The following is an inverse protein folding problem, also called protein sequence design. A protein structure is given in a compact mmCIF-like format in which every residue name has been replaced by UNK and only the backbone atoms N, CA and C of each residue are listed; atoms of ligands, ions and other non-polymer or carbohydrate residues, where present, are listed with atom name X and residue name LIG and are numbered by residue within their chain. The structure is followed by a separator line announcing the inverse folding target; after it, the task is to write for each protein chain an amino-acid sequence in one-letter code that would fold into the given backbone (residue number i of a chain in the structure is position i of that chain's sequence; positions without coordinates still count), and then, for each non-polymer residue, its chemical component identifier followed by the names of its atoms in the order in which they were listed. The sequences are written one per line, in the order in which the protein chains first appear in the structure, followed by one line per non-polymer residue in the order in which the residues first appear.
data_IF_579186215393
#
_entry.id   IF_579186215393
#
_cell.length_a   1.000
_cell.length_b   1.000
_cell.length_c   1.000
_cell.angle_alpha   90.00
_cell.angle_beta   90.00
_cell.angle_gamma   90.00
#
_symmetry.space_group_name_H-M   'P 1'
#
loop_
_entity.id
_entity.type
_entity.pdbx_description
1 polymer ?
#
# COMPACT_ATOMS: atom_id res chain seq x y z
N UNK A 1 42.95 20.07 48.08
CA UNK A 1 42.57 20.29 46.90
C UNK A 1 41.54 18.90 46.15
N UNK A 2 41.36 17.88 46.91
CA UNK A 2 41.11 16.71 46.20
C UNK A 2 39.82 16.95 46.60
N UNK A 3 38.77 17.64 47.63
CA UNK A 3 37.26 18.23 47.84
C UNK A 3 36.94 18.47 46.87
N UNK A 4 37.51 19.44 46.16
CA UNK A 4 37.22 20.97 45.27
C UNK A 4 36.95 19.58 43.63
N UNK A 5 38.06 18.88 43.27
CA UNK A 5 37.74 18.25 42.35
C UNK A 5 36.72 17.01 42.23
N UNK A 6 36.59 16.45 43.52
CA UNK A 6 35.29 15.80 43.67
C UNK A 6 33.82 16.98 43.20
N UNK A 7 34.10 17.79 44.03
CA UNK A 7 32.69 18.54 43.44
C UNK A 7 32.01 18.60 42.20
N UNK A 8 33.81 19.13 41.61
CA UNK A 8 33.05 19.36 40.31
C UNK A 8 32.74 18.39 39.52
N UNK A 9 33.43 17.07 39.71
CA UNK A 9 32.99 15.85 39.01
C UNK A 9 31.15 15.87 39.70
N UNK A 10 31.39 15.69 40.41
CA UNK A 10 29.93 15.50 40.66
C UNK A 10 28.76 16.71 39.96
N UNK A 11 29.15 17.25 40.00
CA UNK A 11 28.48 18.42 39.00
C UNK A 11 28.48 18.27 37.73
N UNK A 12 29.73 17.62 37.18
CA UNK A 12 29.53 17.73 35.56
C UNK A 12 28.26 16.45 35.44
N UNK A 13 28.70 15.29 36.16
CA UNK A 13 27.81 13.85 36.52
C UNK A 13 26.39 14.28 36.76
N UNK A 14 26.31 15.34 37.33
CA UNK A 14 24.42 16.04 37.33
C UNK A 14 23.71 16.65 36.31
N UNK A 15 24.75 17.36 35.98
CA UNK A 15 24.42 18.53 34.38
C UNK A 15 24.54 17.47 33.60
N UNK A 16 24.93 16.44 33.30
CA UNK A 16 25.28 15.29 31.91
C UNK A 16 23.53 14.59 32.73
N UNK A 17 23.89 14.15 33.69
CA UNK A 17 22.34 13.31 33.62
C UNK A 17 20.83 14.07 33.57
N UNK A 18 20.85 15.42 34.11
CA UNK A 18 19.87 16.93 33.24
C UNK A 18 19.28 16.87 32.28
N UNK A 19 20.92 16.81 31.37
CA UNK A 19 20.66 16.55 29.35
C UNK A 19 20.15 15.49 29.42
N UNK A 20 20.91 14.27 29.83
CA UNK A 20 20.01 13.11 29.20
C UNK A 20 18.17 12.44 29.32
N UNK A 21 18.29 13.66 30.35
CA UNK A 21 16.73 13.06 31.27
C UNK A 21 15.97 14.05 30.12
N UNK A 22 16.63 15.32 29.35
CA UNK A 22 15.97 16.29 29.00
C UNK A 22 16.25 15.37 27.49
N UNK A 23 16.65 14.96 26.59
CA UNK A 23 16.98 14.65 25.58
C UNK A 23 16.27 13.26 25.09
N UNK A 24 15.99 12.59 26.54
CA UNK A 24 15.24 11.24 26.19
C UNK A 24 13.50 11.70 26.48
N UNK A 25 13.28 13.10 27.15
CA UNK A 25 11.75 13.27 26.84
C UNK A 25 11.35 13.67 25.85
N UNK A 26 12.33 14.26 24.82
CA UNK A 26 12.67 14.82 23.50
C UNK A 26 12.52 13.56 22.53
N UNK A 27 12.93 12.48 22.72
CA UNK A 27 13.05 11.74 22.01
C UNK A 27 12.05 10.76 22.23
N UNK A 28 11.48 10.66 23.59
CA UNK A 28 10.23 9.74 23.98
C UNK A 28 8.76 10.22 22.89
N UNK A 29 9.02 11.62 22.62
CA UNK A 29 7.94 12.92 22.48
C UNK A 29 8.08 12.61 20.75
N UNK A 30 9.05 12.15 20.30
CA UNK A 30 9.85 11.77 18.70
C UNK A 30 8.73 10.55 18.14
N UNK A 31 9.64 9.73 19.49
CA UNK A 31 8.60 8.11 19.31
C UNK A 31 7.49 8.16 19.29
N UNK A 32 6.83 8.85 20.36
CA UNK A 32 5.45 8.71 19.77
C UNK A 32 4.64 8.87 18.81
N UNK A 33 5.14 10.56 17.94
CA UNK A 33 5.01 10.60 16.32
C UNK A 33 5.17 9.59 15.80
N UNK A 34 6.35 9.07 15.65
CA UNK A 34 7.08 7.84 15.12
C UNK A 34 5.83 6.96 14.76
N UNK A 35 5.37 6.24 15.86
CA UNK A 35 4.09 5.05 16.07
C UNK A 35 3.12 5.26 15.74
N UNK A 36 2.47 6.54 15.80
CA UNK A 36 1.56 6.67 15.19
C UNK A 36 1.45 7.34 13.74
N UNK A 37 2.43 7.84 13.38
CA UNK A 37 2.53 7.64 11.84
C UNK A 37 2.56 6.84 11.11
N UNK A 38 3.32 5.68 11.71
CA UNK A 38 3.72 3.95 11.57
C UNK A 38 2.12 3.41 11.70
N UNK A 39 1.27 3.58 12.45
CA UNK A 39 0.29 2.85 12.68
C UNK A 39 -0.72 3.66 11.92
N UNK A 40 -0.90 4.85 11.61
CA UNK A 40 -1.69 5.33 10.45
C UNK A 40 -1.57 5.12 8.70
N UNK A 41 -0.03 5.00 8.76
CA UNK A 41 0.16 4.33 6.93
C UNK A 41 -0.32 3.00 7.61
N UNK A 42 -0.09 1.96 8.31
CA UNK A 42 -0.43 0.69 8.61
C UNK A 42 -2.30 0.71 8.15
N UNK A 43 -2.86 1.28 8.41
CA UNK A 43 -4.33 1.21 8.90
C UNK A 43 -4.81 1.68 7.61
N UNK A 44 -3.92 2.89 6.56
CA UNK A 44 -4.04 3.32 5.14
C UNK A 44 -3.68 2.23 4.38
N UNK A 45 -2.50 1.40 4.32
CA UNK A 45 -2.47 0.06 3.89
C UNK A 45 -3.75 -1.03 3.70
N UNK A 46 -3.99 -1.27 5.06
CA UNK A 46 -4.98 -2.41 4.88
C UNK A 46 -6.36 -1.39 4.16
N UNK A 47 -6.80 -0.41 4.53
CA UNK A 47 -7.65 0.18 3.91
C UNK A 47 -7.79 0.45 1.91
N UNK A 48 -6.75 0.08 1.73
CA UNK A 48 -6.41 -0.03 0.16
C UNK A 48 -6.47 -1.14 0.17
N UNK A 49 -5.96 -2.71 0.42
CA UNK A 49 -5.84 -3.63 0.49
C UNK A 49 -7.13 -4.58 0.74
N UNK A 50 -8.42 -3.74 1.45
CA UNK A 50 -9.55 -3.90 1.77
C UNK A 50 -10.32 -3.84 0.41
N UNK A 51 -10.05 -2.60 -0.23
CA UNK A 51 -10.69 -2.26 -1.28
C UNK A 51 -10.27 -3.43 -2.69
N UNK A 52 -9.51 -4.43 -2.46
CA UNK A 52 -9.19 -5.26 -3.29
C UNK A 52 -9.51 -6.69 -3.16
N UNK A 53 -10.00 -7.05 -5.04
CA UNK A 53 -10.21 -8.78 -5.10
C UNK A 53 -11.62 -9.04 -4.81
N UNK A 54 -12.14 -7.58 -5.01
CA UNK A 54 -13.90 -8.51 -5.20
C UNK A 54 -14.59 -8.47 -7.00
N UNK A 55 -13.41 -8.76 -7.51
CA UNK A 55 -14.32 -9.25 -9.26
C UNK A 55 -14.69 -8.08 -9.60
N UNK A 56 -14.48 -7.00 -9.17
CA UNK A 56 -15.55 -5.53 -9.79
C UNK A 56 -14.37 -4.85 -10.48
N UNK A 57 -13.27 -5.55 -11.45
CA UNK A 57 -12.67 -5.31 -12.28
C UNK A 57 -11.75 -3.98 -12.11
N UNK A 58 -11.09 -3.86 -10.98
CA UNK A 58 -10.04 -2.67 -10.13
C UNK A 58 -8.49 -3.59 -10.55
N UNK A 59 -7.72 -2.84 -10.75
CA UNK A 59 -6.40 -3.56 -11.35
C UNK A 59 -5.58 -4.24 -10.02
N UNK A 60 -6.18 -5.51 -9.45
CA UNK A 60 -5.37 -5.81 -8.69
C UNK A 60 -4.07 -5.99 -8.36
N UNK A 61 -4.08 -6.71 -9.34
CA UNK A 61 -1.98 -6.90 -9.24
C UNK A 61 -1.07 -5.96 -9.79
N UNK A 62 -1.63 -4.87 -10.12
CA UNK A 62 -0.81 -3.41 -10.20
C UNK A 62 -0.62 -2.93 -8.59
N UNK A 63 -1.76 -2.90 -8.10
CA UNK A 63 -1.83 -2.18 -7.10
C UNK A 63 -1.19 -3.22 -5.81
N UNK A 64 -1.26 -4.66 -5.42
CA UNK A 64 -0.40 -5.40 -4.77
C UNK A 64 0.80 -5.32 -5.05
N UNK A 65 1.45 -4.92 -5.83
CA UNK A 65 2.94 -5.11 -6.50
C UNK A 65 3.20 -3.60 -6.26
N UNK A 66 3.06 -2.68 -6.21
CA UNK A 66 3.04 -1.09 -5.69
C UNK A 66 2.92 -1.54 -4.00
N UNK A 67 2.24 -2.04 -3.76
CA UNK A 67 1.88 -2.16 -1.72
C UNK A 67 3.72 -2.79 -1.50
N UNK A 68 3.68 -3.77 -1.92
CA UNK A 68 4.40 -4.86 -1.54
C UNK A 68 6.16 -4.25 -1.69
N UNK A 69 6.24 -3.19 -2.72
CA UNK A 69 7.69 -2.54 -3.06
C UNK A 69 7.91 -1.76 -1.58
N UNK A 70 6.55 -1.22 -0.52
CA UNK A 70 6.53 -0.29 0.64
C UNK A 70 7.30 -1.17 1.56
N UNK A 71 7.26 -2.53 1.36
CA UNK A 71 7.64 -3.43 2.56
C UNK A 71 8.92 -3.26 3.58
N UNK A 72 9.98 -2.58 2.73
CA UNK A 72 11.20 -2.77 3.16
C UNK A 72 11.37 -1.38 3.92
N UNK A 73 10.81 -0.50 3.70
CA UNK A 73 10.24 0.68 4.35
C UNK A 73 10.01 0.70 5.56
N UNK A 74 8.67 -0.31 5.93
CA UNK A 74 8.04 -0.75 7.13
C UNK A 74 8.88 -1.22 8.32
N UNK A 75 9.58 -2.48 8.14
CA UNK A 75 10.70 -3.33 8.36
C UNK A 75 11.84 -2.29 8.92
N UNK A 76 12.12 -0.85 8.45
CA UNK A 76 13.39 -0.27 8.67
C UNK A 76 12.42 0.77 10.38
N UNK A 77 11.08 0.73 9.79
CA UNK A 77 10.56 2.21 11.05
C UNK A 77 10.56 1.02 12.19
N UNK A 78 10.26 0.00 11.87
CA UNK A 78 10.10 -0.83 13.37
C UNK A 78 11.23 -1.24 14.08
N UNK A 79 12.27 -1.46 12.57
CA UNK A 79 13.92 -1.76 13.45
C UNK A 79 13.78 -0.21 14.21
N UNK A 80 13.66 0.66 13.58
CA UNK A 80 14.03 2.38 14.59
C UNK A 80 13.86 1.97 15.77
N UNK A 81 11.96 1.50 15.81
CA UNK A 81 10.96 1.50 16.97
C UNK A 81 11.62 0.69 17.96
N UNK A 82 12.09 -0.96 17.49
CA UNK A 82 12.96 -1.52 18.44
C UNK A 82 13.90 -0.88 19.20
N UNK A 83 14.83 -0.84 18.27
CA UNK A 83 16.05 0.16 18.81
C UNK A 83 16.12 1.27 19.86
N UNK A 84 15.02 1.98 19.73
CA UNK A 84 14.69 2.85 20.75
C UNK A 84 14.12 1.82 22.34
N UNK A 85 13.41 1.40 22.15
CA UNK A 85 12.50 0.45 23.29
C UNK A 85 13.57 -0.48 23.92
N UNK A 86 14.76 -0.03 23.39
CA UNK A 86 15.94 -1.51 23.93
C UNK A 86 16.92 -0.33 24.68
N UNK A 87 17.27 0.43 24.27
CA UNK A 87 17.90 1.46 24.48
C UNK A 87 17.50 2.12 25.54
N UNK A 88 15.98 2.37 25.25
CA UNK A 88 15.34 3.32 26.78
C UNK A 88 15.18 2.45 27.98
N UNK A 89 14.85 0.72 27.27
CA UNK A 89 14.71 0.29 28.86
C UNK A 89 15.90 0.31 29.49
N UNK A 90 17.21 0.10 29.08
CA UNK A 90 18.70 0.13 29.62
C UNK A 90 18.89 1.18 30.63
N UNK A 91 17.83 2.59 30.33
CA UNK A 91 18.16 3.65 30.78
C UNK A 91 16.86 4.17 32.12
N UNK A 92 16.40 3.08 32.49
CA UNK A 92 15.71 3.38 33.27
C UNK A 92 15.90 3.55 35.02
N UNK A 93 17.17 3.18 35.13
CA UNK A 93 18.31 3.23 36.15
C UNK A 93 19.07 3.92 35.95
N UNK A 94 19.66 5.24 36.50
CA UNK A 94 21.12 6.70 36.22
C UNK A 94 22.07 5.76 37.57
N UNK A 95 21.29 5.11 38.81
CA UNK A 95 22.05 4.80 39.52
C UNK A 95 24.09 4.32 39.69
N UNK A 96 24.31 3.53 38.98
CA UNK A 96 25.34 3.07 38.48
C UNK A 96 26.22 4.00 37.19
N UNK A 97 25.69 4.55 36.37
CA UNK A 97 25.98 5.32 34.95
C UNK A 97 26.87 5.99 35.50
N UNK A 98 28.16 5.85 34.62
CA UNK A 98 29.76 6.76 34.45
C UNK A 98 29.14 7.98 33.45
N UNK A 99 30.05 8.74 33.59
CA UNK A 99 30.17 10.23 32.28
C UNK A 99 30.39 9.37 31.29
N UNK A 100 30.76 8.91 30.61
CA UNK A 100 30.60 8.33 29.09
C UNK A 100 29.55 7.37 28.48
N UNK A 101 29.38 7.04 29.29
CA UNK A 101 27.90 5.99 29.26
C UNK A 101 26.39 7.08 29.16
N UNK A 102 26.32 8.01 30.14
CA UNK A 102 25.62 9.39 30.26
C UNK A 102 25.67 9.65 29.08
N UNK A 103 26.85 10.06 28.22
CA UNK A 103 27.23 11.02 26.92
C UNK A 103 26.86 10.20 25.90
N UNK A 104 26.88 9.07 25.82
CA UNK A 104 26.48 8.11 24.59
C UNK A 104 25.62 8.12 24.73
N UNK A 105 24.55 8.10 25.46
CA UNK A 105 22.73 7.94 25.54
C UNK A 105 22.27 9.35 24.97
N UNK A 106 22.78 10.32 25.62
CA UNK A 106 22.43 11.56 24.89
C UNK A 106 22.63 11.52 23.76
N UNK A 107 23.88 11.26 23.49
CA UNK A 107 23.90 11.36 21.57
C UNK A 107 23.09 10.10 20.87
N UNK A 108 23.03 9.25 21.49
CA UNK A 108 21.89 8.26 20.88
C UNK A 108 20.72 8.44 20.89
N UNK A 109 19.82 9.26 21.81
CA UNK A 109 18.71 9.93 21.82
C UNK A 109 18.41 11.09 20.60
N UNK A 110 19.29 11.93 20.65
CA UNK A 110 19.31 12.85 19.92
C UNK A 110 19.54 12.08 18.78
N UNK A 111 20.14 11.70 18.36
CA UNK A 111 20.24 11.36 16.60
C UNK A 111 18.84 10.09 16.24
N UNK A 112 18.92 9.75 17.30
CA UNK A 112 16.91 8.95 17.37
C UNK A 112 15.87 10.03 17.08
N UNK A 113 15.85 11.51 17.99
CA UNK A 113 15.01 12.30 17.87
C UNK A 113 15.12 12.66 16.60
N UNK A 114 16.12 13.11 16.13
CA UNK A 114 16.76 13.70 14.58
C UNK A 114 16.16 12.43 13.06
N UNK A 115 16.22 11.50 13.78
CA UNK A 115 15.92 10.66 12.37
C UNK A 115 14.52 10.62 12.47
N UNK A 116 13.50 10.72 13.53
CA UNK A 116 12.05 10.51 13.85
C UNK A 116 11.73 11.55 12.99
N UNK A 117 12.34 13.09 13.20
CA UNK A 117 11.77 14.24 12.68
C UNK A 117 11.87 14.43 11.04
N UNK A 118 12.99 13.27 10.52
CA UNK A 118 13.26 13.44 9.00
C UNK A 118 12.13 11.82 8.85
N UNK A 119 11.94 11.23 9.58
CA UNK A 119 11.06 9.96 9.09
C UNK A 119 9.59 10.11 9.18
N UNK A 120 9.11 10.83 9.75
CA UNK A 120 8.25 11.11 9.86
C UNK A 120 6.84 11.84 9.06
N UNK A 121 7.37 12.95 8.65
CA UNK A 121 7.05 13.33 7.08
C UNK A 121 6.90 12.36 6.04
N UNK A 122 7.71 11.58 5.89
CA UNK A 122 8.08 10.62 4.71
C UNK A 122 7.14 9.85 4.94
N UNK A 123 6.56 9.25 6.16
CA UNK A 123 4.93 8.13 6.75
C UNK A 123 4.10 8.72 6.46
N UNK A 124 3.83 10.29 6.72
CA UNK A 124 2.52 11.15 6.77
C UNK A 124 2.30 11.35 4.87
N UNK A 125 3.34 11.69 4.33
CA UNK A 125 2.99 11.86 2.79
C UNK A 125 2.90 10.32 1.61
N UNK A 126 3.50 9.19 2.40
CA UNK A 126 3.72 8.09 2.39
C UNK A 126 1.87 7.43 2.92
N UNK A 127 1.34 7.94 3.94
CA UNK A 127 -0.01 7.66 4.19
C UNK A 127 -1.14 8.60 3.06
N UNK A 128 -0.75 10.10 3.36
CA UNK A 128 -1.60 10.27 2.21
C UNK A 128 -2.02 9.98 0.74
N UNK A 129 -0.92 9.54 0.29
CA UNK A 129 -0.75 8.84 -1.24
C UNK A 129 -1.33 7.05 -1.47
N UNK A 130 -1.48 6.79 -0.32
CA UNK A 130 -2.03 5.63 -0.34
C UNK A 130 -3.75 6.07 -0.29
N UNK A 131 -4.31 6.80 0.97
CA UNK A 131 -5.97 7.19 1.32
C UNK A 131 -5.92 7.97 -0.16
N UNK A 132 -5.17 8.69 -0.96
CA UNK A 132 -5.65 8.92 -2.49
C UNK A 132 -5.89 7.90 -3.18
N UNK A 133 -5.06 6.86 -3.16
CA UNK A 133 -5.15 5.92 -3.96
C UNK A 133 -6.24 5.21 -3.99
N UNK A 134 -6.76 4.71 -2.33
CA UNK A 134 -7.96 4.17 -1.84
C UNK A 134 -9.12 5.39 -2.73
N UNK A 135 -8.78 6.70 -2.15
CA UNK A 135 -10.24 7.25 -3.26
C UNK A 135 -10.47 7.34 -4.84
N UNK A 136 -9.37 7.45 -6.04
CA UNK A 136 -9.18 6.65 -6.89
C UNK A 136 -10.05 5.48 -7.04
N UNK A 137 -9.28 4.16 -6.23
CA UNK A 137 -9.76 2.83 -6.41
C UNK A 137 -11.36 2.81 -6.36
N UNK A 138 -11.39 3.73 -5.29
CA UNK A 138 -13.31 3.52 -4.84
C UNK A 138 -14.24 4.66 -6.19
N UNK A 139 -13.35 5.44 -6.65
CA UNK A 139 -14.02 6.19 -8.00
C UNK A 139 -14.33 5.25 -9.05
N UNK A 140 -13.09 4.91 -9.79
CA UNK A 140 -12.53 4.10 -10.14
C UNK A 140 -13.63 2.73 -10.31
N UNK A 141 -14.07 2.28 -9.62
CA UNK A 141 -15.14 0.98 -9.03
C UNK A 141 -16.54 1.50 -9.57
N UNK A 142 -16.92 2.27 -9.32
CA UNK A 142 -18.05 3.48 -9.61
C UNK A 142 -18.09 3.56 -10.85
N UNK A 143 -17.22 3.90 -11.83
CA UNK A 143 -17.15 4.21 -13.12
C UNK A 143 -17.21 2.98 -14.02
N UNK A 144 -16.46 2.06 -13.42
CA UNK A 144 -16.54 0.74 -14.21
C UNK A 144 -17.55 0.10 -14.02
N UNK A 145 -18.35 -0.16 -13.25
CA UNK A 145 -19.60 -1.16 -13.18
C UNK A 145 -20.44 -1.01 -14.26
N UNK A 146 -20.86 0.29 -14.51
CA UNK A 146 -21.75 0.02 -15.74
C UNK A 146 -21.39 0.04 -16.94
N UNK A 147 -20.25 -0.14 -16.95
CA UNK A 147 -19.55 -0.36 -18.55
C UNK A 147 -18.92 -2.16 -18.39
N UNK A 148 -18.82 -2.43 -17.13
CA UNK A 148 -18.90 -4.20 -16.86
C UNK A 148 -19.68 -4.62 -17.36
N UNK A 149 -21.01 -4.61 -16.34
CA UNK A 149 -22.26 -4.65 -16.88
C UNK A 149 -23.10 -4.97 -17.67
N UNK A 150 -22.71 -3.92 -18.95
CA UNK A 150 -23.44 -3.93 -19.92
C UNK A 150 -22.21 -4.85 -20.91
N UNK A 151 -21.10 -5.11 -20.86
CA UNK A 151 -20.35 -5.91 -21.42
C UNK A 151 -20.46 -7.49 -20.76
N UNK A 152 -20.86 -7.81 -19.84
CA UNK A 152 -21.30 -9.11 -19.54
C UNK A 152 -22.67 -9.40 -20.15
N UNK A 153 -23.38 -8.27 -20.14
CA UNK A 153 -24.98 -8.53 -20.69
C UNK A 153 -24.64 -9.15 -22.18
N UNK A 154 -23.51 -7.97 -23.12
CA UNK A 154 -23.35 -8.39 -24.68
C UNK A 154 -22.80 -9.84 -24.55
N UNK A 155 -21.92 -10.00 -23.31
CA UNK A 155 -21.55 -11.23 -23.67
C UNK A 155 -22.61 -12.87 -23.38
N UNK A 156 -23.51 -12.19 -22.51
CA UNK A 156 -24.64 -13.44 -22.60
C UNK A 156 -25.47 -13.42 -23.38
N UNK A 157 -25.34 -12.22 -24.36
CA UNK A 157 -26.41 -12.40 -25.24
C UNK A 157 -25.82 -12.60 -26.57
N UNK A 158 -24.13 -12.69 -27.00
CA UNK A 158 -23.84 -13.29 -27.75
C UNK A 158 -23.87 -14.50 -27.83
N UNK A 159 -23.74 -15.69 -26.30
CA UNK A 159 -23.79 -16.84 -26.44
C UNK A 159 -24.96 -17.41 -26.25
N UNK A 160 -26.18 -16.60 -26.32
CA UNK A 160 -27.72 -16.99 -26.56
C UNK A 160 -27.86 -16.94 -27.93
N UNK A 161 -27.55 -15.94 -28.91
CA UNK A 161 -27.73 -15.60 -30.20
C UNK A 161 -26.79 -17.05 -30.91
N UNK A 162 -25.48 -17.39 -30.27
CA UNK A 162 -25.07 -19.10 -31.03
C UNK A 162 -25.68 -19.58 -31.16
N UNK A 163 -25.88 -19.74 -29.82
CA UNK A 163 -26.66 -21.50 -29.43
C UNK A 163 -27.90 -22.07 -30.29
N UNK A 164 -28.48 -20.71 -30.66
CA UNK A 164 -29.88 -20.53 -31.14
C UNK A 164 -29.62 -20.80 -32.76
N UNK A 165 -28.14 -20.68 -33.41
CA UNK A 165 -27.77 -20.82 -34.84
C UNK A 165 -27.73 -21.90 -34.89
N UNK A 166 -27.86 -22.85 -34.55
CA UNK A 166 -27.92 -24.58 -34.91
C UNK A 166 -26.56 -25.08 -35.53
N UNK A 167 -26.70 -26.06 -36.17
CA UNK A 167 -24.83 -26.78 -36.96
C UNK A 167 -24.86 -26.34 -37.94
N UNK A 168 -24.47 -24.96 -38.07
CA UNK A 168 -23.76 -24.28 -38.80
C UNK A 168 -22.39 -23.98 -39.72
N UNK A 169 -21.62 -24.27 -40.44
CA UNK A 169 -20.54 -24.27 -40.73
C UNK A 169 -19.88 -23.11 -40.22
N UNK A 170 -19.08 -23.28 -39.40
CA UNK A 170 -18.13 -21.52 -38.47
C UNK A 170 -18.20 -21.83 -37.47
N UNK A 171 -19.68 -22.13 -36.69
CA UNK A 171 -20.36 -21.95 -35.51
C UNK A 171 -18.88 -22.56 -34.08
N UNK A 172 -18.23 -23.40 -34.61
CA UNK A 172 -16.87 -23.84 -33.71
C UNK A 172 -16.05 -22.81 -33.62
N UNK A 173 -16.00 -22.42 -34.38
CA UNK A 173 -14.99 -20.81 -34.43
C UNK A 173 -15.43 -19.67 -34.01
N UNK A 174 -16.77 -19.79 -33.99
CA UNK A 174 -17.15 -18.39 -33.04
C UNK A 174 -17.22 -18.67 -31.61
N UNK A 175 -17.22 -19.94 -31.60
CA UNK A 175 -17.71 -20.45 -29.69
C UNK A 175 -16.44 -19.98 -29.05
N UNK A 176 -15.12 -20.66 -29.99
CA UNK A 176 -13.86 -20.94 -29.78
C UNK A 176 -13.76 -19.43 -28.99
N UNK A 177 -13.96 -18.25 -30.06
CA UNK A 177 -13.78 -16.91 -30.18
C UNK A 177 -14.44 -16.50 -28.91
N UNK A 178 -15.53 -16.82 -29.12
CA UNK A 178 -16.36 -16.24 -27.50
C UNK A 178 -16.09 -16.84 -26.48
N UNK A 179 -15.27 -18.11 -26.27
CA UNK A 179 -15.35 -18.66 -24.58
C UNK A 179 -13.65 -17.58 -24.44
N UNK A 180 -12.73 -17.53 -25.89
CA UNK A 180 -11.82 -16.59 -25.46
C UNK A 180 -11.83 -15.21 -24.90
N UNK A 181 -13.12 -14.48 -25.41
CA UNK A 181 -13.45 -13.16 -24.88
C UNK A 181 -14.18 -13.43 -23.15
N UNK A 182 -14.70 -14.67 -23.08
CA UNK A 182 -15.07 -14.88 -22.12
C UNK A 182 -13.71 -15.25 -21.07
N UNK A 183 -12.88 -15.98 -21.41
CA UNK A 183 -11.79 -15.47 -20.60
C UNK A 183 -10.96 -14.27 -20.38
N UNK A 184 -11.04 -13.44 -21.13
CA UNK A 184 -10.75 -11.75 -21.23
C UNK A 184 -11.01 -11.31 -19.75
N UNK A 185 -12.83 -11.51 -20.11
CA UNK A 185 -13.47 -10.95 -19.24
C UNK A 185 -13.33 -11.42 -17.65
N UNK A 186 -13.31 -12.51 -17.49
CA UNK A 186 -12.96 -13.23 -16.43
C UNK A 186 -11.87 -12.34 -15.48
N UNK A 187 -10.83 -12.22 -16.82
CA UNK A 187 -9.55 -11.57 -16.21
C UNK A 187 -9.39 -10.28 -16.16
N UNK A 188 -10.33 -9.20 -16.53
CA UNK A 188 -10.74 -8.11 -16.15
C UNK A 188 -11.35 -7.65 -14.60
N UNK A 189 -12.14 -8.84 -14.63
CA UNK A 189 -13.22 -8.70 -13.72
C UNK A 189 -12.23 -8.88 -12.47
N UNK A 190 -11.71 -10.18 -12.24
CA UNK A 190 -10.09 -10.45 -10.89
C UNK A 190 -9.08 -9.14 -11.25
N UNK A 191 -9.11 -8.09 -12.16
CA UNK A 191 -7.79 -7.29 -11.63
C UNK A 191 -6.80 -7.56 -12.10
N UNK A 192 -6.57 -8.83 -13.01
CA UNK A 192 -5.57 -9.88 -13.52
C UNK A 192 -4.86 -9.07 -15.01
N UNK A 193 -5.39 -8.08 -15.17
CA UNK A 193 -4.80 -7.41 -16.41
C UNK A 193 -4.01 -6.22 -15.91
N UNK A 194 -2.71 -6.06 -16.47
CA UNK A 194 -1.61 -5.14 -16.22
C UNK A 194 -1.82 -3.45 -16.94
N UNK A 195 -2.08 -2.58 -15.72
CA UNK A 195 -2.51 -1.62 -16.69
C UNK A 195 -1.39 -0.99 -17.45
N UNK A 196 -2.02 -0.32 -18.27
CA UNK A 196 -0.66 0.28 -19.27
C UNK A 196 -1.01 1.53 -19.03
N UNK A 197 0.11 2.29 -18.46
CA UNK A 197 0.28 3.82 -18.63
C UNK A 197 -0.76 4.81 -19.37
N UNK A 198 -0.92 4.47 -20.62
CA UNK A 198 -1.30 4.98 -21.56
C UNK A 198 -2.64 4.67 -21.99
N UNK A 199 -3.54 3.86 -21.33
CA UNK A 199 -4.58 3.17 -21.97
C UNK A 199 -5.18 3.07 -19.65
N UNK A 200 -6.78 3.27 -20.14
CA UNK A 200 -7.79 3.11 -19.35
C UNK A 200 -8.25 2.04 -18.99
N UNK A 201 -8.48 1.29 -17.08
CA UNK A 201 -9.07 -0.02 -17.02
C UNK A 201 -10.44 0.28 -18.20
N UNK A 202 -11.14 1.05 -18.50
CA UNK A 202 -12.31 1.30 -19.38
C UNK A 202 -12.49 1.13 -20.72
N UNK A 203 -11.37 1.01 -21.06
CA UNK A 203 -10.59 0.95 -22.37
C UNK A 203 -10.84 -0.40 -22.72
N UNK A 204 -10.07 -1.61 -21.58
CA UNK A 204 -10.14 -3.04 -22.38
C UNK A 204 -11.54 -3.62 -22.03
N UNK A 205 -12.22 -2.81 -21.36
CA UNK A 205 -14.23 -3.64 -21.50
C UNK A 205 -14.89 -3.23 -22.96
N UNK A 206 -14.08 -1.20 -22.95
CA UNK A 206 -14.50 -1.55 -24.73
C UNK A 206 -14.21 -2.29 -25.75
N UNK A 207 -13.01 -3.05 -25.63
CA UNK A 207 -12.81 -3.55 -26.91
C UNK A 207 -13.06 -5.32 -26.47
N UNK A 208 -13.28 -5.40 -25.12
CA UNK A 208 -14.42 -6.74 -25.23
C UNK A 208 -15.64 -6.52 -25.80
N UNK A 209 -16.21 -5.66 -25.51
CA UNK A 209 -17.45 -4.69 -25.98
C UNK A 209 -17.62 -4.69 -27.38
N UNK A 210 -16.52 -4.23 -28.57
CA UNK A 210 -16.25 -4.07 -29.90
C UNK A 210 -15.97 -5.66 -30.02
N UNK A 211 -15.30 -6.43 -29.44
CA UNK A 211 -15.21 -8.13 -30.27
C UNK A 211 -16.36 -8.61 -29.80
N UNK A 212 -17.17 -8.54 -29.18
CA UNK A 212 -18.43 -9.27 -28.57
C UNK A 212 -19.38 -9.10 -29.85
N UNK A 213 -19.99 -7.27 -30.49
CA UNK A 213 -20.37 -7.07 -31.34
C UNK A 213 -19.81 -7.52 -32.80
N UNK A 214 -19.25 -7.81 -33.01
CA UNK A 214 -18.32 -8.39 -34.15
C UNK A 214 -18.59 -9.87 -34.32
N UNK A 215 -18.47 -10.79 -33.30
CA UNK A 215 -18.85 -11.62 -32.89
C UNK A 215 -20.71 -12.18 -33.32
N UNK A 216 -21.33 -11.32 -32.83
CA UNK A 216 -22.83 -11.05 -32.86
C UNK A 216 -23.19 -11.12 -34.27
N UNK A 217 -22.22 -9.92 -35.14
CA UNK A 217 -22.76 -9.61 -36.51
C UNK A 217 -22.39 -10.95 -37.06
N UNK A 218 -21.37 -11.67 -36.83
CA UNK A 218 -20.87 -12.96 -37.53
C UNK A 218 -21.80 -14.06 -37.44
N UNK A 219 -22.32 -14.04 -36.33
CA UNK A 219 -23.40 -15.27 -36.19
C UNK A 219 -24.63 -14.73 -37.07
N UNK A 220 -25.45 -13.25 -37.27
CA UNK A 220 -26.50 -13.05 -37.96
C UNK A 220 -25.92 -13.35 -39.63
N UNK A 221 -24.85 -13.13 -39.89
CA UNK A 221 -24.99 -13.33 -41.36
C UNK A 221 -24.48 -15.22 -41.61
N UNK A 222 -24.54 -15.78 -40.41
CA UNK A 222 -24.84 -17.29 -40.39
C UNK A 222 -25.91 -18.04 -40.47
N UNK A 223 -26.67 -17.12 -39.77
CA UNK A 223 -28.03 -17.48 -39.76
C UNK A 223 -29.30 -16.75 -40.71
N UNK A 224 -28.83 -16.09 -41.73
CA UNK A 224 -29.45 -15.52 -43.12
C UNK A 224 -28.67 -16.28 -44.11
#
# INVERSE_FOLDING_TARGET
MWGRRRNAEARLLTEAGETLAYVMQVAEDAHGLLRDARVRLEDAHHQVSATLGFGDGLPVNTVRTQLAQSQATWDSVDSMIATYEDMRATWCDLADADFEAIKSAAEFFTEYSQSCASTVPDLEGATESLLGLRNKLLELRVKVAPIRERAHTSFAAAHAELSQAGTVQGRFALEARLNAIGDRLRALDAGSVEVDPDRKVTDWYRDVETEIADIRDAVLRLTT
#
